data_IF_662195992906
#
_entry.id   IF_662195992906
#
_cell.length_a   1.000
_cell.length_b   1.000
_cell.length_c   1.000
_cell.angle_alpha   90.00
_cell.angle_beta   90.00
_cell.angle_gamma   90.00
#
_symmetry.space_group_name_H-M   'P 1'
#
loop_
_entity.id
_entity.type
_entity.pdbx_description
1 polymer ?
#
# COMPACT_ATOMS: atom_id res chain seq x y z
N UNK A 1 -9.85 19.87 0.78
CA UNK A 1 -10.42 18.92 0.31
C UNK A 1 -9.26 17.92 0.04
N UNK A 2 -9.48 16.49 0.46
CA UNK A 2 -8.65 15.60 0.68
C UNK A 2 -8.97 14.78 -1.15
N UNK A 3 -7.67 14.48 -1.76
CA UNK A 3 -7.21 13.53 -2.76
C UNK A 3 -6.60 12.23 -2.32
N UNK A 4 -7.12 11.43 -3.73
CA UNK A 4 -7.27 9.84 -3.05
C UNK A 4 -6.49 9.54 -4.71
N UNK A 5 -5.54 8.91 -4.43
CA UNK A 5 -4.38 7.92 -5.11
C UNK A 5 -4.81 6.69 -5.48
N UNK A 6 -5.91 5.72 -6.23
CA UNK A 6 -5.53 4.17 -6.08
C UNK A 6 -4.24 3.94 -7.19
N UNK A 7 -3.21 2.56 -6.68
CA UNK A 7 -2.43 2.04 -6.91
C UNK A 7 -3.25 0.68 -7.69
N UNK A 8 -3.17 0.11 -8.03
CA UNK A 8 -3.51 -1.24 -8.77
C UNK A 8 -2.60 -1.89 -9.67
N UNK A 9 -2.51 -3.23 -9.69
CA UNK A 9 -1.45 -3.85 -10.63
C UNK A 9 -2.08 -5.02 -10.76
N UNK A 10 -1.37 -5.48 -12.39
CA UNK A 10 -1.61 -6.04 -13.69
C UNK A 10 -0.36 -7.02 -13.46
N UNK A 11 -0.75 -8.35 -14.37
CA UNK A 11 0.14 -9.56 -15.12
C UNK A 11 0.54 -10.78 -13.52
N UNK A 12 1.24 -9.92 -12.82
CA UNK A 12 1.56 -10.55 -11.94
C UNK A 12 1.75 -10.61 -10.56
N UNK A 13 1.97 -10.87 -9.42
CA UNK A 13 1.86 -10.18 -7.80
C UNK A 13 3.53 -10.34 -7.54
N UNK A 14 3.95 -9.78 -6.26
CA UNK A 14 5.15 -9.34 -6.18
C UNK A 14 5.99 -8.56 -7.06
N UNK A 15 5.51 -7.67 -7.86
CA UNK A 15 5.90 -6.47 -9.08
C UNK A 15 6.37 -5.30 -7.95
N UNK A 16 6.63 -5.32 -6.49
CA UNK A 16 7.09 -4.56 -5.57
C UNK A 16 5.74 -3.22 -5.42
N UNK A 17 4.93 -3.19 -5.54
CA UNK A 17 3.68 -2.74 -5.66
C UNK A 17 3.64 -1.70 -4.72
N UNK A 18 4.12 -2.03 -2.79
CA UNK A 18 4.16 -1.64 -1.81
C UNK A 18 5.19 -0.59 -2.06
N UNK A 19 6.44 -0.85 -2.37
CA UNK A 19 7.44 -0.08 -2.16
C UNK A 19 7.56 1.00 -3.07
N UNK A 20 6.86 0.78 -4.23
CA UNK A 20 6.32 1.82 -5.52
C UNK A 20 5.56 2.68 -4.76
N UNK A 21 4.44 2.44 -3.99
CA UNK A 21 3.62 3.37 -2.71
C UNK A 21 4.19 4.15 -2.19
N UNK A 22 5.21 3.43 -1.16
CA UNK A 22 6.17 4.45 0.21
C UNK A 22 6.43 5.07 -0.63
N UNK A 23 7.64 4.85 -1.90
CA UNK A 23 8.55 5.88 -2.55
C UNK A 23 7.63 7.22 -2.55
N UNK A 24 6.47 6.90 -3.65
CA UNK A 24 5.42 8.30 -4.05
C UNK A 24 5.00 9.10 -2.77
N UNK A 25 4.53 8.00 -1.63
CA UNK A 25 4.20 9.28 -0.59
C UNK A 25 5.30 9.57 0.04
N UNK A 26 6.35 9.40 0.13
CA UNK A 26 7.91 9.79 0.25
C UNK A 26 7.93 11.09 -0.23
N UNK A 27 8.48 10.97 -1.52
CA UNK A 27 8.37 11.80 -2.47
C UNK A 27 6.97 13.32 -2.43
N UNK A 28 5.83 13.32 -2.27
CA UNK A 28 4.94 13.84 -1.71
C UNK A 28 5.24 14.37 -0.32
N UNK A 29 5.66 13.81 0.76
CA UNK A 29 5.74 14.25 1.87
C UNK A 29 6.63 15.43 1.82
N UNK A 30 8.00 14.68 1.04
CA UNK A 30 9.48 15.83 1.02
C UNK A 30 8.40 17.43 -0.02
N UNK A 31 7.14 17.35 -0.82
CA UNK A 31 6.48 18.54 -1.04
C UNK A 31 5.79 19.68 -0.32
N UNK A 32 6.05 18.91 1.13
CA UNK A 32 5.01 19.65 2.36
C UNK A 32 3.31 19.19 2.02
N UNK A 33 3.24 17.78 0.88
CA UNK A 33 2.00 17.38 1.10
C UNK A 33 1.71 16.30 2.22
N UNK A 34 0.80 16.45 3.32
CA UNK A 34 0.23 15.82 3.74
C UNK A 34 -0.44 14.27 3.65
N UNK A 35 0.10 13.27 3.66
CA UNK A 35 -0.13 11.91 3.00
C UNK A 35 -0.20 10.93 4.12
N UNK A 36 -1.11 9.66 4.08
CA UNK A 36 -1.20 8.75 4.25
C UNK A 36 -1.81 7.76 3.40
N UNK A 37 -1.53 6.46 3.81
CA UNK A 37 -1.30 5.07 3.11
C UNK A 37 -2.18 4.16 3.65
N UNK A 38 -3.42 3.64 2.23
CA UNK A 38 -4.27 2.35 3.41
C UNK A 38 -3.25 1.37 2.22
N UNK A 39 -3.53 0.30 3.03
CA UNK A 39 -3.47 -1.15 1.94
C UNK A 39 -4.34 -1.66 2.68
N UNK A 40 -5.45 -2.09 1.33
CA UNK A 40 -6.44 -2.93 1.23
C UNK A 40 -5.82 -4.57 0.80
N UNK A 41 -5.86 -5.11 1.61
CA UNK A 41 -5.92 -6.76 1.63
C UNK A 41 -7.05 -7.72 1.59
N UNK A 42 -7.00 -8.44 -0.04
CA UNK A 42 -8.22 -9.22 -0.77
C UNK A 42 -8.12 -10.49 -0.15
N UNK A 43 -8.08 -10.41 1.45
CA UNK A 43 -7.52 -12.07 2.02
C UNK A 43 -9.12 -11.73 2.79
N UNK A 44 -9.92 -13.56 3.54
CA UNK A 44 -11.39 -13.40 3.96
C UNK A 44 -10.41 -13.50 5.66
N UNK A 45 -9.23 -13.28 5.75
CA UNK A 45 -8.47 -13.05 7.37
C UNK A 45 -9.10 -11.80 7.73
N UNK A 46 -9.90 -11.37 8.95
CA UNK A 46 -10.27 -10.19 9.85
C UNK A 46 -8.48 -9.42 9.89
N UNK A 47 -7.74 -10.10 10.49
CA UNK A 47 -6.30 -9.32 10.27
C UNK A 47 -5.39 -10.82 10.17
N UNK A 48 -3.97 -10.26 10.37
CA UNK A 48 -2.62 -10.95 10.05
C UNK A 48 -3.03 -12.03 11.34
N UNK A 49 -3.00 -11.99 12.36
CA UNK A 49 -2.61 -12.20 13.63
C UNK A 49 -2.96 -14.05 14.05
N UNK A 50 -3.66 -14.43 12.46
CA UNK A 50 -3.75 -15.98 12.35
C UNK A 50 -3.27 -16.29 10.79
N UNK A 51 -2.41 -15.60 11.05
CA UNK A 51 -1.47 -16.28 9.21
C UNK A 51 -0.26 -16.73 9.95
N UNK A 52 0.23 -17.87 9.51
CA UNK A 52 1.84 -18.00 10.30
C UNK A 52 3.02 -17.18 9.61
N UNK A 53 3.35 -16.48 10.01
CA UNK A 53 4.67 -15.63 9.71
C UNK A 53 5.45 -15.88 8.93
N UNK A 54 5.77 -16.91 8.61
CA UNK A 54 6.98 -17.72 8.06
C UNK A 54 6.39 -18.37 6.59
N UNK A 55 5.13 -18.64 6.35
CA UNK A 55 4.27 -18.47 4.68
C UNK A 55 4.74 -16.80 4.26
#
# INVERSE_FOLDING_TARGET
MARYVFVTGGVVSSVGKGIVTASLGRILKARGLTVSILKLDPYINVDPGTMSPYQ
#
